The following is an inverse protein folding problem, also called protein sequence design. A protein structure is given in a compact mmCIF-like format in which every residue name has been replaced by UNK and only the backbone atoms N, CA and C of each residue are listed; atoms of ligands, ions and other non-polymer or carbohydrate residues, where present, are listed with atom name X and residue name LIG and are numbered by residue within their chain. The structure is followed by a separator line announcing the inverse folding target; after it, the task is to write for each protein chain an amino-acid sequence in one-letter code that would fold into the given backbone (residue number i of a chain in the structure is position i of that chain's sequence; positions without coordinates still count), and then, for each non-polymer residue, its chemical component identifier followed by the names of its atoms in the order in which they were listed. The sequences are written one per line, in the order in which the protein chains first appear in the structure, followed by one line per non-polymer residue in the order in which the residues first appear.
data_IF_950098129502
#
_entry.id   IF_950098129502
#
_cell.length_a   1.000
_cell.length_b   1.000
_cell.length_c   1.000
_cell.angle_alpha   90.00
_cell.angle_beta   90.00
_cell.angle_gamma   90.00
#
_symmetry.space_group_name_H-M   'P 1'
#
loop_
_entity.id
_entity.type
_entity.pdbx_description
1 polymer ?
#
# COMPACT_ATOMS: atom_id res chain seq x y z
N UNK A 1 -35.67 2.69 -4.56
CA UNK A 1 -37.43 2.90 -3.15
C UNK A 1 -37.74 1.45 -2.94
N UNK A 2 -36.89 0.48 -2.45
CA UNK A 2 -37.15 -0.69 -1.61
C UNK A 2 -36.40 -1.69 -0.91
N UNK A 3 -35.34 -0.91 -0.50
CA UNK A 3 -34.79 -1.46 0.45
C UNK A 3 -34.87 -1.60 1.62
N UNK A 4 -36.11 -0.77 2.38
CA UNK A 4 -36.86 -0.75 3.48
C UNK A 4 -37.54 -1.96 4.07
N UNK A 5 -38.47 -2.82 2.90
CA UNK A 5 -39.49 -3.66 3.20
C UNK A 5 -38.61 -5.46 3.19
N UNK A 6 -37.15 -5.67 2.51
CA UNK A 6 -36.46 -6.67 3.07
C UNK A 6 -36.06 -7.39 4.51
N UNK A 7 -36.05 -6.58 5.33
CA UNK A 7 -35.93 -6.91 6.32
C UNK A 7 -36.94 -6.38 7.48
N UNK A 8 -38.01 -7.26 7.33
CA UNK A 8 -39.07 -7.70 7.61
C UNK A 8 -39.79 -9.67 7.83
N UNK A 9 -39.15 -10.43 8.66
CA UNK A 9 -39.97 -11.43 9.18
C UNK A 9 -38.99 -12.82 8.21
N UNK A 10 -37.36 -12.73 9.05
CA UNK A 10 -36.23 -14.12 8.38
C UNK A 10 -35.49 -13.99 9.28
N UNK A 11 -35.54 -15.31 10.15
CA UNK A 11 -34.14 -15.27 10.96
C UNK A 11 -33.55 -15.79 10.64
N UNK A 12 -32.36 -14.76 10.02
CA UNK A 12 -31.30 -15.12 9.42
C UNK A 12 -30.04 -14.36 10.35
N UNK A 13 -29.36 -15.37 10.75
CA UNK A 13 -28.12 -14.96 11.28
C UNK A 13 -26.88 -15.22 10.70
N UNK A 14 -26.43 -13.71 10.05
CA UNK A 14 -25.69 -13.78 9.29
C UNK A 14 -24.54 -12.90 10.05
N UNK A 15 -23.26 -13.43 10.04
CA UNK A 15 -22.34 -12.90 10.65
C UNK A 15 -21.53 -11.69 9.77
N UNK A 16 -20.75 -10.76 10.49
CA UNK A 16 -20.49 -9.29 10.21
C UNK A 16 -18.86 -9.99 9.03
N UNK A 17 -18.19 -11.15 9.49
CA UNK A 17 -17.08 -11.47 8.51
C UNK A 17 -17.62 -11.52 7.04
N UNK A 18 -18.88 -11.32 6.93
CA UNK A 18 -19.10 -11.82 5.08
C UNK A 18 -19.10 -10.81 4.31
N UNK A 19 -19.41 -9.07 5.03
CA UNK A 19 -19.31 -8.04 4.56
C UNK A 19 -18.15 -7.80 3.99
N UNK A 20 -16.90 -8.37 5.01
CA UNK A 20 -15.24 -7.35 4.44
C UNK A 20 -14.59 -8.20 3.66
N UNK A 21 -15.04 -9.58 3.35
CA UNK A 21 -13.98 -10.85 2.56
C UNK A 21 -14.53 -10.97 1.04
N UNK A 22 -16.05 -10.75 0.70
CA UNK A 22 -16.76 -11.00 -0.59
C UNK A 22 -17.41 -9.80 -1.29
N UNK A 23 -16.68 -9.49 -2.39
CA UNK A 23 -16.55 -8.38 -3.82
C UNK A 23 -18.06 -8.57 -4.45
N UNK A 24 -18.89 -8.90 -4.44
CA UNK A 24 -20.77 -9.02 -4.12
C UNK A 24 -21.31 -10.35 -3.77
N UNK A 25 -22.74 -10.21 -3.42
CA UNK A 25 -23.50 -10.46 -3.25
C UNK A 25 -23.48 -12.14 -3.74
N UNK A 26 -23.18 -12.11 -4.98
CA UNK A 26 -23.32 -13.28 -5.94
C UNK A 26 -22.28 -14.77 -5.29
N UNK A 27 -21.14 -14.30 -4.88
CA UNK A 27 -20.24 -15.28 -4.18
C UNK A 27 -21.05 -15.82 -2.98
N UNK A 28 -21.46 -15.21 -1.95
CA UNK A 28 -22.25 -15.73 -0.84
C UNK A 28 -23.22 -17.00 -1.38
N UNK A 29 -24.09 -17.30 -2.38
CA UNK A 29 -24.31 -17.97 -2.14
C UNK A 29 -24.08 -19.48 -3.11
N UNK A 30 -22.57 -19.41 -3.09
CA UNK A 30 -22.25 -20.83 -3.39
C UNK A 30 -21.20 -21.74 -2.04
N UNK A 31 -20.55 -20.99 -1.21
CA UNK A 31 -19.97 -21.42 -0.26
C UNK A 31 -21.07 -21.96 0.85
N UNK A 32 -22.32 -21.80 1.18
CA UNK A 32 -23.01 -21.50 2.66
C UNK A 32 -23.68 -23.42 2.71
N UNK A 33 -22.85 -24.09 1.65
CA UNK A 33 -23.27 -25.44 1.70
C UNK A 33 -22.51 -26.75 2.18
N UNK A 34 -21.19 -26.32 3.11
CA UNK A 34 -20.20 -26.85 3.43
C UNK A 34 -20.03 -26.85 5.16
N UNK A 35 -20.13 -26.09 5.75
CA UNK A 35 -19.86 -25.93 7.37
C UNK A 35 -21.07 -25.82 8.26
N UNK A 36 -21.99 -26.72 8.76
CA UNK A 36 -22.99 -26.90 10.06
C UNK A 36 -22.03 -28.26 10.09
N UNK A 37 -21.36 -27.83 11.20
CA UNK A 37 -21.33 -28.86 12.40
C UNK A 37 -20.10 -28.57 13.24
N UNK A 38 -20.11 -27.84 14.77
CA UNK A 38 -19.39 -27.75 15.46
C UNK A 38 -19.80 -26.43 16.57
N UNK A 39 -19.49 -26.28 18.07
CA UNK A 39 -19.99 -25.59 19.33
C UNK A 39 -19.45 -25.64 20.43
N UNK A 40 -19.82 -24.63 21.55
CA UNK A 40 -19.54 -23.36 20.90
C UNK A 40 -19.30 -22.63 22.58
N UNK A 41 -19.39 -21.20 23.39
CA UNK A 41 -19.16 -20.57 24.06
C UNK A 41 -17.90 -21.21 25.26
N UNK A 42 -17.58 -19.97 26.02
CA UNK A 42 -18.40 -18.59 26.88
C UNK A 42 -16.89 -18.13 27.41
N UNK A 43 -16.73 -16.73 27.68
CA UNK A 43 -16.62 -15.68 28.23
C UNK A 43 -14.76 -15.54 28.48
N UNK A 44 -13.82 -14.52 29.01
CA UNK A 44 -14.59 -13.25 29.27
C UNK A 44 -13.58 -11.99 29.02
N UNK A 45 -13.72 -10.84 29.84
CA UNK A 45 -12.53 -9.64 29.73
C UNK A 45 -11.56 -9.49 30.49
N UNK A 46 -10.37 -8.69 29.98
CA UNK A 46 -10.39 -7.41 30.81
C UNK A 46 -9.79 -6.22 29.74
N UNK A 47 -9.70 -5.16 29.97
CA UNK A 47 -9.18 -3.85 29.44
C UNK A 47 -8.33 -2.76 30.36
N UNK A 48 -6.96 -2.61 29.75
CA UNK A 48 -6.42 -1.45 31.16
C UNK A 48 -6.27 -0.78 29.74
N UNK A 49 -5.85 0.69 30.06
CA UNK A 49 -5.52 1.86 29.30
C UNK A 49 -4.05 2.33 29.62
N UNK A 50 -3.38 2.47 28.72
CA UNK A 50 -1.95 3.23 28.71
C UNK A 50 -2.00 4.47 28.13
N UNK A 51 -1.10 5.46 28.87
CA UNK A 51 -1.53 6.84 28.15
C UNK A 51 -0.40 7.66 26.90
N UNK A 52 -0.87 8.05 26.55
CA UNK A 52 -0.01 8.59 24.95
C UNK A 52 0.50 10.18 25.62
N UNK A 53 2.31 9.80 25.48
CA UNK A 53 3.22 11.04 25.57
C UNK A 53 3.02 11.32 23.89
N UNK A 54 3.03 12.38 23.72
CA UNK A 54 3.44 13.37 22.62
C UNK A 54 4.98 13.32 22.56
N UNK A 55 5.69 12.76 21.61
CA UNK A 55 7.19 13.22 21.58
C UNK A 55 7.19 13.68 20.00
N UNK A 56 8.07 14.93 20.25
CA UNK A 56 8.53 15.85 19.04
C UNK A 56 9.29 15.23 17.89
N UNK A 57 8.53 15.43 16.42
CA UNK A 57 9.28 14.43 15.58
C UNK A 57 10.40 15.48 14.87
N UNK A 58 11.09 15.55 15.18
CA UNK A 58 12.30 16.25 14.31
C UNK A 58 12.96 14.97 12.99
N UNK A 59 12.08 15.24 11.98
CA UNK A 59 11.88 14.36 10.92
C UNK A 59 13.05 14.46 9.72
N UNK A 60 14.15 14.72 10.31
CA UNK A 60 15.37 14.54 9.33
C UNK A 60 15.54 13.17 8.87
N UNK A 61 15.09 12.60 7.99
CA UNK A 61 15.03 11.60 7.33
C UNK A 61 16.27 11.51 6.45
N UNK A 62 17.40 10.55 6.94
CA UNK A 62 18.65 10.69 6.15
C UNK A 62 18.46 9.24 5.66
N UNK A 63 18.89 8.46 5.35
CA UNK A 63 19.02 7.01 4.61
C UNK A 63 19.55 6.51 5.44
N UNK A 64 20.18 6.67 6.92
CA UNK A 64 21.13 6.12 7.68
C UNK A 64 19.96 5.26 8.42
N UNK A 65 18.43 6.04 8.62
CA UNK A 65 17.44 5.22 9.67
C UNK A 65 16.53 4.28 9.12
N UNK A 66 17.18 3.57 7.91
CA UNK A 66 16.62 1.87 7.26
C UNK A 66 17.51 1.48 7.66
N UNK A 67 16.68 0.58 8.31
CA UNK A 67 17.45 -0.82 8.53
C UNK A 67 17.90 -1.60 7.53
N UNK A 68 19.31 -1.99 7.11
CA UNK A 68 19.97 -2.62 6.05
C UNK A 68 20.17 -3.92 6.35
N UNK A 69 20.10 -5.11 5.31
CA UNK A 69 20.12 -6.21 5.84
C UNK A 69 20.84 -7.28 4.81
N UNK A 70 22.17 -7.81 5.22
CA UNK A 70 22.88 -8.56 4.58
C UNK A 70 23.72 -9.62 5.25
N UNK A 71 23.82 -10.80 4.52
CA UNK A 71 24.95 -11.70 5.37
C UNK A 71 25.02 -12.99 3.88
N UNK A 72 26.26 -13.43 3.89
CA UNK A 72 26.55 -14.08 2.70
C UNK A 72 27.57 -14.87 2.82
N UNK A 73 27.14 -16.62 3.45
CA UNK A 73 27.76 -17.56 4.12
C UNK A 73 27.19 -18.62 3.24
N UNK A 74 27.68 -20.13 2.83
CA UNK A 74 27.18 -21.29 2.56
C UNK A 74 25.72 -21.40 2.86
N UNK A 75 25.49 -21.63 4.04
CA UNK A 75 24.06 -22.40 4.12
C UNK A 75 23.19 -21.45 4.95
N UNK A 76 23.35 -19.71 4.82
CA UNK A 76 22.82 -18.26 5.11
C UNK A 76 23.19 -17.29 4.43
N UNK A 77 21.99 -16.27 3.53
CA UNK A 77 22.49 -15.40 2.65
C UNK A 77 21.27 -13.99 2.81
N UNK A 78 21.26 -12.82 2.42
CA UNK A 78 20.46 -12.65 1.98
C UNK A 78 20.86 -10.96 1.51
N UNK A 79 20.44 -10.79 0.52
CA UNK A 79 20.52 -9.77 -0.20
C UNK A 79 20.30 -8.62 0.37
N UNK A 80 20.97 -7.53 -0.01
CA UNK A 80 20.92 -6.09 0.78
C UNK A 80 19.79 -5.31 0.54
N UNK A 81 18.71 -5.25 1.14
CA UNK A 81 17.51 -4.66 1.07
C UNK A 81 17.13 -3.28 2.55
N UNK A 82 16.09 -2.69 2.19
CA UNK A 82 15.86 -1.98 3.36
C UNK A 82 14.43 -2.28 3.35
N UNK A 83 14.17 -1.90 5.13
CA UNK A 83 12.49 -2.07 5.52
C UNK A 83 11.78 -0.86 5.16
N UNK A 84 11.40 -0.17 3.89
CA UNK A 84 10.69 1.03 3.90
C UNK A 84 9.61 1.85 4.52
N UNK A 85 8.91 2.22 5.12
CA UNK A 85 7.63 2.87 5.44
C UNK A 85 7.35 4.28 4.66
N UNK A 86 7.61 4.56 3.33
CA UNK A 86 7.33 5.68 2.56
C UNK A 86 6.06 5.47 2.21
N UNK A 87 5.64 4.64 1.40
CA UNK A 87 4.81 3.62 0.65
C UNK A 87 4.42 2.62 1.14
N UNK A 88 3.29 2.00 1.71
CA UNK A 88 2.64 1.00 2.33
C UNK A 88 1.59 0.70 1.80
N UNK A 89 0.29 1.28 1.18
CA UNK A 89 -0.16 0.92 0.65
C UNK A 89 -0.92 -0.17 0.07
N UNK A 90 0.03 -0.76 -0.99
CA UNK A 90 -0.40 -1.61 -1.87
C UNK A 90 1.31 -2.43 -2.09
N UNK A 91 1.34 -3.55 -1.63
CA UNK A 91 2.79 -4.45 -1.91
C UNK A 91 3.50 -4.88 -3.05
N UNK A 92 2.45 -4.20 -4.60
CA UNK A 92 2.91 -3.90 -5.66
C UNK A 92 4.36 -3.04 -5.78
N UNK A 93 3.53 -1.65 -4.90
CA UNK A 93 4.76 -0.48 -4.52
C UNK A 93 6.00 -0.84 -3.38
N UNK A 94 5.20 -1.17 -2.16
CA UNK A 94 6.29 -1.18 -1.33
C UNK A 94 7.37 -2.53 -1.33
N UNK A 95 7.02 -3.55 -1.99
CA UNK A 95 8.14 -4.46 -1.74
C UNK A 95 8.98 -4.06 -3.04
N UNK A 96 8.67 -3.43 -4.21
CA UNK A 96 9.81 -2.96 -5.15
C UNK A 96 10.94 -1.90 -4.67
N UNK A 97 10.43 -1.35 -3.52
CA UNK A 97 11.04 0.00 -2.92
C UNK A 97 11.68 -0.23 -1.77
N UNK A 98 11.44 -1.56 -1.47
CA UNK A 98 12.44 -1.87 -0.58
C UNK A 98 13.25 -2.32 -0.96
N UNK A 99 13.92 -2.92 -2.23
CA UNK A 99 15.25 -2.91 -3.23
C UNK A 99 15.55 -1.76 -3.67
N UNK A 100 14.79 -0.72 -4.39
CA UNK A 100 15.51 -0.09 -4.84
C UNK A 100 16.12 1.05 -3.92
N UNK A 101 15.67 1.33 -2.63
CA UNK A 101 15.77 2.46 -1.53
C UNK A 101 17.10 1.89 -0.86
N UNK A 102 17.59 -0.23 -1.25
CA UNK A 102 18.88 -0.05 -0.57
C UNK A 102 20.19 0.50 -1.12
N UNK A 103 19.71 1.12 -2.63
CA UNK A 103 20.80 1.87 -2.82
C UNK A 103 20.87 3.31 -2.77
N UNK A 104 21.39 4.00 -1.97
CA UNK A 104 21.46 5.81 -1.83
C UNK A 104 21.14 6.26 -3.39
N UNK A 105 22.07 5.81 -3.87
CA UNK A 105 22.42 6.59 -5.41
C UNK A 105 20.89 6.16 -6.35
N UNK A 106 19.91 5.41 -5.80
CA UNK A 106 18.46 5.72 -6.71
C UNK A 106 17.51 6.48 -5.70
N UNK A 107 18.06 6.99 -4.17
CA UNK A 107 16.97 8.27 -3.68
C UNK A 107 16.44 9.48 -4.75
N UNK A 108 17.16 9.95 -5.72
CA UNK A 108 16.88 10.63 -6.67
C UNK A 108 15.45 10.25 -7.53
N UNK A 109 15.86 9.07 -7.75
CA UNK A 109 14.99 8.20 -9.02
C UNK A 109 13.24 8.59 -8.40
N UNK A 110 13.45 7.57 -7.17
CA UNK A 110 12.29 7.65 -6.03
C UNK A 110 11.50 9.22 -5.37
N UNK A 111 12.30 10.10 -5.54
CA UNK A 111 11.97 12.00 -5.50
C UNK A 111 11.22 12.21 -6.47
N UNK A 112 11.72 11.57 -8.01
CA UNK A 112 10.81 11.85 -9.04
C UNK A 112 9.49 11.28 -9.80
N UNK A 113 9.73 9.88 -9.02
CA UNK A 113 7.76 8.95 -8.90
C UNK A 113 7.42 9.38 -8.11
N UNK A 114 5.98 8.95 -8.05
CA UNK A 114 4.87 9.14 -6.74
C UNK A 114 4.80 10.44 -6.62
N UNK A 115 4.34 11.20 -7.44
CA UNK A 115 4.44 13.30 -7.33
C UNK A 115 2.96 13.11 -7.57
N UNK A 116 2.03 12.15 -8.20
CA UNK A 116 1.14 12.72 -9.14
C UNK A 116 0.10 11.11 -8.57
N UNK A 117 -1.17 11.24 -8.29
CA UNK A 117 -2.23 10.38 -8.03
C UNK A 117 -3.23 10.74 -8.52
N UNK A 118 -4.35 9.48 -9.46
CA UNK A 118 -5.35 9.01 -9.26
C UNK A 118 -6.45 8.28 -8.50
N UNK A 119 -8.02 8.23 -8.48
CA UNK A 119 -8.54 7.73 -8.39
C UNK A 119 -9.23 6.65 -9.56
N UNK A 120 -10.04 5.72 -9.27
CA UNK A 120 -10.90 4.90 -10.03
C UNK A 120 -12.01 4.44 -8.77
N UNK A 121 -13.07 3.97 -9.84
CA UNK A 121 -13.97 3.57 -8.98
C UNK A 121 -14.51 1.67 -9.73
N UNK A 122 -14.20 0.83 -9.09
CA UNK A 122 -14.53 -0.21 -9.74
C UNK A 122 -15.84 -0.46 -9.80
N UNK A 123 -16.58 -2.14 -10.39
CA UNK A 123 -17.29 -2.66 -11.15
C UNK A 123 -18.38 -2.80 -9.65
N UNK A 124 -17.77 -2.66 -8.49
CA UNK A 124 -18.98 -2.62 -6.94
C UNK A 124 -19.23 -1.71 -6.73
N UNK A 125 -18.96 -0.62 -7.47
CA UNK A 125 -18.55 1.28 -6.91
C UNK A 125 -18.03 1.46 -5.81
N UNK A 126 -16.83 0.56 -5.12
CA UNK A 126 -15.79 0.86 -4.41
C UNK A 126 -14.46 2.19 -5.04
N UNK A 127 -14.40 3.49 -4.64
CA UNK A 127 -13.06 4.39 -4.30
C UNK A 127 -11.76 3.51 -4.15
N UNK A 128 -10.79 3.15 -5.18
CA UNK A 128 -9.70 3.07 -5.15
C UNK A 128 -8.55 4.08 -5.53
N UNK A 129 -7.87 4.74 -4.46
CA UNK A 129 -6.93 5.26 -5.40
C UNK A 129 -5.83 4.99 -5.31
N UNK A 130 -4.88 5.32 -6.25
CA UNK A 130 -3.35 4.70 -6.62
C UNK A 130 -2.71 5.91 -7.30
N UNK A 131 -1.07 5.79 -7.03
CA UNK A 131 -0.20 6.54 -8.07
C UNK A 131 -0.32 6.21 -8.98
N UNK A 132 0.09 7.43 -9.72
CA UNK A 132 0.28 7.66 -11.62
C UNK A 132 1.15 7.05 -11.56
N UNK A 133 1.63 5.82 -11.65
CA UNK A 133 2.97 5.05 -12.17
C UNK A 133 2.69 4.12 -13.25
N UNK A 134 3.57 3.82 -13.76
CA UNK A 134 3.30 2.69 -14.95
C UNK A 134 3.26 1.42 -14.11
N UNK A 135 2.36 0.74 -14.33
CA UNK A 135 2.59 -1.04 -13.99
C UNK A 135 3.58 -1.38 -13.32
N UNK A 136 4.30 -1.10 -14.05
CA UNK A 136 6.09 -1.64 -14.01
C UNK A 136 7.00 -0.87 -14.26
N UNK A 137 6.95 0.55 -13.09
CA UNK A 137 7.69 1.33 -13.30
C UNK A 137 9.27 1.40 -12.97
N UNK A 138 9.55 0.30 -11.75
CA UNK A 138 11.01 0.03 -11.64
C UNK A 138 11.99 -0.50 -13.35
N UNK A 139 11.03 -1.06 -13.66
CA UNK A 139 11.94 -2.02 -15.20
C UNK A 139 13.52 -0.51 -15.46
N UNK A 140 13.05 0.50 -14.90
CA UNK A 140 14.22 1.64 -15.71
C UNK A 140 15.15 1.20 -14.21
N UNK A 141 14.97 1.20 -13.02
CA UNK A 141 16.05 0.73 -12.21
C UNK A 141 16.72 -0.65 -11.86
N UNK A 142 15.78 -1.83 -12.37
CA UNK A 142 15.91 -3.21 -12.04
C UNK A 142 15.67 -3.98 -13.38
N UNK A 143 16.33 -5.00 -13.54
CA UNK A 143 15.62 -6.24 -14.20
C UNK A 143 14.43 -7.28 -13.47
N UNK A 144 13.04 -7.12 -14.02
CA UNK A 144 11.75 -7.82 -13.90
C UNK A 144 11.76 -9.15 -14.66
N UNK A 145 11.47 -10.07 -14.20
CA UNK A 145 10.98 -11.27 -14.91
C UNK A 145 9.46 -11.58 -13.89
N UNK A 146 8.38 -11.77 -15.02
CA UNK A 146 7.03 -12.12 -14.09
C UNK A 146 6.56 -13.83 -14.93
N UNK A 147 6.28 -14.59 -13.56
CA UNK A 147 5.87 -15.97 -13.80
C UNK A 147 4.98 -15.89 -13.32
N UNK A 148 3.79 -16.99 -14.10
CA UNK A 148 2.36 -17.27 -13.73
C UNK A 148 2.65 -18.79 -13.09
N UNK A 149 2.14 -19.51 -12.01
CA UNK A 149 2.00 -20.74 -11.80
C UNK A 149 2.43 -21.62 -12.28
N UNK A 150 1.78 -21.62 -13.60
CA UNK A 150 1.56 -22.33 -14.30
C UNK A 150 3.45 -22.66 -15.59
N UNK A 151 4.18 -21.78 -15.03
CA UNK A 151 5.67 -21.75 -15.64
C UNK A 151 6.16 -22.51 -14.37
N UNK A 152 5.36 -22.42 -13.20
CA UNK A 152 6.30 -23.57 -11.85
C UNK A 152 6.17 -24.74 -11.89
N UNK A 153 4.91 -25.32 -12.52
CA UNK A 153 4.48 -26.50 -12.82
C UNK A 153 5.36 -27.63 -12.51
N UNK A 154 6.65 -27.48 -13.17
CA UNK A 154 8.16 -28.73 -13.42
C UNK A 154 8.83 -27.86 -12.67
N UNK A 155 8.43 -27.38 -11.83
CA UNK A 155 9.78 -27.08 -10.09
C UNK A 155 9.42 -27.85 -9.30
N UNK A 156 11.00 -28.49 -9.11
CA UNK A 156 10.79 -29.69 -8.29
C UNK A 156 10.28 -29.54 -7.01
N UNK A 157 11.13 -28.36 -6.62
CA UNK A 157 11.23 -27.56 -5.36
C UNK A 157 11.10 -26.17 -4.98
N UNK A 158 9.95 -25.40 -4.79
CA UNK A 158 10.23 -24.17 -4.77
C UNK A 158 11.15 -23.69 -3.63
N UNK A 159 11.59 -24.20 -2.65
CA UNK A 159 12.42 -23.38 -1.98
C UNK A 159 14.31 -23.59 -2.69
N UNK A 160 14.59 -24.53 -3.57
CA UNK A 160 15.68 -25.05 -4.53
C UNK A 160 15.95 -23.25 -5.21
N UNK A 161 13.90 -23.28 -6.09
CA UNK A 161 13.89 -22.40 -6.80
C UNK A 161 14.26 -21.02 -6.23
N UNK A 162 13.72 -20.64 -5.00
CA UNK A 162 14.40 -19.27 -4.36
C UNK A 162 15.42 -18.92 -3.98
N UNK A 163 16.10 -20.48 -3.40
CA UNK A 163 17.79 -20.12 -3.44
C UNK A 163 18.57 -20.53 -4.49
N UNK A 164 18.43 -20.86 -5.61
CA UNK A 164 18.80 -20.35 -6.52
C UNK A 164 18.82 -18.89 -7.23
N UNK A 165 17.77 -18.31 -7.32
CA UNK A 165 17.53 -16.79 -7.34
C UNK A 165 18.44 -16.17 -6.59
N UNK A 166 18.23 -15.99 -5.56
CA UNK A 166 18.70 -15.53 -4.30
C UNK A 166 20.27 -15.66 -4.58
N UNK A 167 20.81 -16.65 -4.90
CA UNK A 167 22.20 -17.10 -4.98
C UNK A 167 22.41 -16.09 -6.50
N UNK A 168 22.18 -16.07 -7.70
CA UNK A 168 21.76 -15.21 -8.76
C UNK A 168 21.92 -13.73 -8.09
N UNK A 169 21.38 -13.12 -7.26
CA UNK A 169 20.95 -12.18 -6.64
C UNK A 169 19.85 -11.53 -7.31
N UNK A 170 18.44 -12.35 -7.52
CA UNK A 170 17.28 -12.14 -8.06
C UNK A 170 16.10 -12.22 -6.39
N UNK A 171 15.86 -10.93 -6.07
CA UNK A 171 14.93 -11.06 -4.81
C UNK A 171 13.39 -11.68 -5.77
N UNK A 172 12.70 -12.57 -4.73
CA UNK A 172 11.72 -13.45 -5.43
C UNK A 172 10.06 -12.51 -4.17
N UNK A 173 9.57 -11.61 -5.21
CA UNK A 173 8.16 -11.68 -5.27
C UNK A 173 7.77 -12.83 -5.42
N UNK A 174 6.68 -13.38 -4.49
CA UNK A 174 6.13 -14.87 -4.63
C UNK A 174 4.94 -14.56 -3.77
N UNK A 175 3.31 -15.11 -4.54
CA UNK A 175 2.46 -15.63 -3.98
C UNK A 175 2.26 -16.95 -3.17
N UNK A 176 1.49 -16.48 -2.15
CA UNK A 176 1.68 -17.86 -1.55
C UNK A 176 0.23 -17.76 -0.45
N UNK A 177 -0.32 -19.00 -0.19
CA UNK A 177 -1.60 -18.83 0.41
C UNK A 177 -1.40 -18.90 2.54
N UNK A 178 -1.94 -17.49 2.86
CA UNK A 178 -1.71 -16.84 4.19
C UNK A 178 -2.03 -17.96 5.12
N UNK A 179 -3.03 -18.75 4.52
CA UNK A 179 -3.81 -19.87 5.22
C UNK A 179 -2.80 -20.61 6.17
N UNK A 180 -1.94 -21.15 5.63
CA UNK A 180 -0.32 -22.16 5.94
C UNK A 180 0.55 -21.13 6.75
N UNK A 181 0.51 -19.92 7.05
CA UNK A 181 2.00 -18.83 7.31
C UNK A 181 1.81 -18.23 8.42
N UNK A 182 2.11 -18.80 9.69
CA UNK A 182 1.86 -19.00 11.15
C UNK A 182 1.97 -16.95 11.20
N UNK A 183 3.14 -16.35 10.44
CA UNK A 183 3.33 -14.97 10.81
C UNK A 183 2.35 -14.30 10.55
N UNK A 184 1.17 -14.39 9.30
CA UNK A 184 0.06 -13.79 8.65
C UNK A 184 -1.21 -13.72 9.52
N UNK A 185 -2.08 -12.61 9.31
CA UNK A 185 -2.70 -12.36 10.05
C UNK A 185 -4.09 -13.38 9.07
N UNK A 186 -4.06 -14.23 8.06
CA UNK A 186 -4.75 -14.77 7.50
C UNK A 186 -4.75 -16.62 8.22
N UNK A 187 -3.46 -16.35 8.66
CA UNK A 187 -3.27 -17.91 9.54
C UNK A 187 -4.27 -18.74 10.17
N UNK A 188 -4.77 -19.80 9.60
CA UNK A 188 -5.53 -20.87 10.22
C UNK A 188 -7.23 -20.48 10.32
N UNK A 189 -7.15 -19.10 9.54
CA UNK A 189 -8.42 -18.06 9.47
C UNK A 189 -8.90 -18.18 8.06
N UNK A 190 -8.83 -17.99 6.74
CA UNK A 190 -9.06 -17.92 5.48
C UNK A 190 -8.35 -18.24 4.34
N UNK A 191 -8.21 -18.42 3.27
CA UNK A 191 -7.71 -19.02 2.38
C UNK A 191 -7.36 -17.28 1.63
N UNK A 192 -6.20 -17.17 1.78
CA UNK A 192 -5.60 -16.13 1.43
C UNK A 192 -4.14 -15.85 0.43
N UNK A 193 -4.94 -15.97 -0.58
CA UNK A 193 -3.23 -15.90 -1.59
C UNK A 193 -2.51 -14.52 -1.51
N UNK A 194 -1.85 -13.97 -1.10
CA UNK A 194 -0.77 -12.71 -0.73
C UNK A 194 0.81 -12.72 -1.26
N UNK A 195 1.63 -11.80 -1.70
CA UNK A 195 2.52 -11.71 -2.02
C UNK A 195 4.02 -11.19 -0.54
N UNK A 196 4.73 -11.66 -0.68
CA UNK A 196 6.06 -10.86 0.27
C UNK A 196 7.33 -11.04 -0.74
N UNK A 197 8.24 -10.16 -0.50
CA UNK A 197 9.59 -10.18 -1.14
C UNK A 197 10.71 -11.30 0.04
N UNK A 198 10.93 -12.69 -0.69
CA UNK A 198 12.35 -13.12 0.03
C UNK A 198 13.27 -12.69 -0.76
N UNK A 199 14.43 -12.14 0.24
CA UNK A 199 15.77 -11.59 -0.04
C UNK A 199 16.85 -12.18 1.04
N UNK A 200 16.38 -13.56 1.18
CA UNK A 200 17.30 -14.09 1.89
C UNK A 200 16.87 -16.25 2.27
N UNK A 201 17.71 -16.40 2.90
CA UNK A 201 17.57 -18.23 3.55
C UNK A 201 18.47 -18.20 4.56
N UNK A 202 17.98 -19.12 5.58
CA UNK A 202 18.83 -19.60 6.25
C UNK A 202 18.68 -20.93 6.40
N UNK A 203 19.52 -22.47 5.68
CA UNK A 203 19.26 -23.66 5.60
C UNK A 203 19.57 -24.27 7.08
N UNK A 204 20.36 -23.83 8.01
CA UNK A 204 20.70 -24.32 9.33
C UNK A 204 19.35 -24.15 10.07
N UNK A 205 18.56 -23.27 9.91
CA UNK A 205 17.25 -22.79 10.45
C UNK A 205 15.98 -23.53 9.69
N UNK A 206 16.01 -23.90 8.71
CA UNK A 206 15.50 -23.75 7.88
C UNK A 206 14.28 -22.83 7.72
N UNK A 207 14.83 -21.55 6.98
CA UNK A 207 13.82 -20.43 6.86
C UNK A 207 13.98 -19.42 5.63
N UNK A 208 13.22 -19.01 5.06
CA UNK A 208 13.36 -18.01 4.43
C UNK A 208 12.87 -16.79 4.93
N UNK A 209 13.83 -15.96 4.42
CA UNK A 209 14.15 -14.35 5.02
C UNK A 209 13.56 -13.61 4.51
N UNK A 210 12.33 -12.88 4.52
CA UNK A 210 11.50 -11.83 3.85
C UNK A 210 10.79 -10.54 4.40
N UNK A 211 10.17 -9.85 3.58
CA UNK A 211 9.19 -8.92 4.20
C UNK A 211 7.93 -8.98 3.39
N UNK A 212 7.22 -8.50 4.26
CA UNK A 212 5.54 -8.62 3.86
C UNK A 212 5.03 -7.99 5.17
N UNK A 213 3.22 -8.09 5.05
CA UNK A 213 2.33 -8.05 6.12
C UNK A 213 2.27 -8.75 7.13
N UNK A 214 2.55 -8.69 8.20
CA UNK A 214 2.45 -9.75 9.54
C UNK A 214 1.19 -9.87 9.99
N UNK A 215 0.93 -10.74 10.82
CA UNK A 215 -0.10 -10.91 11.59
C UNK A 215 -1.01 -9.76 12.16
N UNK A 216 -0.17 -8.16 12.61
CA UNK A 216 -0.80 -7.09 13.04
C UNK A 216 -0.95 -6.16 11.43
N UNK A 217 -0.91 -6.73 10.39
CA UNK A 217 -1.26 -5.74 9.03
C UNK A 217 -0.16 -4.68 9.00
N UNK A 218 1.12 -5.18 9.55
CA UNK A 218 1.99 -4.06 9.29
C UNK A 218 3.33 -4.79 8.08
N UNK A 219 3.69 -3.44 7.81
CA UNK A 219 5.05 -4.19 7.08
C UNK A 219 6.69 -4.29 7.84
N UNK A 220 6.38 -5.57 7.36
CA UNK A 220 7.84 -5.96 8.61
C UNK A 220 8.88 -7.06 8.20
N UNK A 221 9.82 -6.85 8.41
CA UNK A 221 10.85 -8.22 8.13
C UNK A 221 9.87 -9.23 8.55
N UNK A 222 10.02 -10.32 8.34
CA UNK A 222 9.31 -11.61 8.37
C UNK A 222 9.94 -12.62 8.07
N UNK A 223 9.46 -14.30 8.95
CA UNK A 223 10.42 -15.50 8.15
C UNK A 223 9.40 -16.62 7.78
N UNK A 224 9.07 -17.33 7.27
CA UNK A 224 8.32 -18.93 6.63
C UNK A 224 9.22 -19.99 6.75
N UNK A 225 8.97 -20.78 7.77
CA UNK A 225 9.92 -22.02 8.12
C UNK A 225 9.58 -23.07 6.75
N UNK A 226 10.38 -23.59 6.27
CA UNK A 226 10.01 -24.08 4.81
C UNK A 226 9.61 -25.42 4.39
N UNK A 227 8.74 -25.69 5.30
CA UNK A 227 8.04 -26.96 5.59
C UNK A 227 6.19 -26.17 4.96
N UNK A 228 5.94 -25.09 5.91
CA UNK A 228 4.51 -24.30 6.41
C UNK A 228 4.74 -23.36 4.15
N UNK A 229 6.30 -22.69 4.49
CA UNK A 229 6.02 -22.34 2.55
C UNK A 229 6.08 -23.05 1.40
N UNK A 230 6.27 -24.49 1.97
CA UNK A 230 5.75 -25.66 0.71
C UNK A 230 4.20 -25.63 0.52
N UNK A 231 4.04 -25.85 1.49
CA UNK A 231 2.06 -25.92 1.81
C UNK A 231 1.81 -25.12 1.31
N UNK A 232 1.87 -23.63 1.64
CA UNK A 232 1.70 -21.96 1.78
C UNK A 232 1.70 -21.93 0.03
N UNK A 233 2.58 -22.21 -0.73
CA UNK A 233 2.53 -21.93 -2.16
C UNK A 233 1.91 -22.93 -2.96
N UNK A 234 2.08 -24.66 -2.65
CA UNK A 234 1.08 -25.29 -3.11
C UNK A 234 -0.40 -24.90 -3.04
N UNK A 235 -0.68 -24.88 -1.78
CA UNK A 235 -2.07 -24.23 -2.13
C UNK A 235 -2.79 -22.81 -2.49
N UNK A 236 -1.53 -22.20 -2.66
CA UNK A 236 -1.49 -20.50 -3.79
C UNK A 236 -1.80 -21.29 -4.91
N UNK A 237 -1.87 -22.24 -5.63
CA UNK A 237 -1.85 -22.70 -6.70
C UNK A 237 -3.01 -23.32 -7.11
N UNK A 238 -4.11 -23.52 -6.36
CA UNK A 238 -5.15 -23.74 -5.68
C UNK A 238 -6.06 -22.61 -6.02
N UNK A 239 -5.70 -21.47 -4.90
CA UNK A 239 -6.78 -20.72 -4.46
C UNK A 239 -6.38 -18.70 -4.44
N UNK A 240 -5.48 -19.00 -5.98
CA UNK A 240 -5.13 -17.55 -5.67
C UNK A 240 -6.57 -16.97 -6.97
N UNK A 241 -7.06 -17.62 -7.68
CA UNK A 241 -8.24 -16.57 -8.42
C UNK A 241 -9.31 -15.76 -7.22
N UNK A 242 -9.58 -16.62 -5.95
CA UNK A 242 -10.10 -15.39 -5.27
C UNK A 242 -9.66 -14.86 -5.07
N UNK A 243 -8.43 -14.44 -3.93
CA UNK A 243 -7.86 -13.26 -3.40
C UNK A 243 -6.64 -12.03 -4.60
N UNK A 244 -5.72 -12.72 -5.42
CA UNK A 244 -5.00 -12.40 -6.14
C UNK A 244 -5.09 -13.52 -7.53
N UNK A 245 -6.11 -12.85 -8.29
CA UNK A 245 -6.09 -13.45 -9.84
C UNK A 245 -5.32 -12.43 -10.96
N UNK A 246 -4.49 -12.42 -10.28
CA UNK A 246 -3.36 -11.20 -11.19
C UNK A 246 -2.13 -12.70 -11.29
N UNK A 247 -2.40 -13.50 -10.38
CA UNK A 247 -1.36 -14.27 -10.17
C UNK A 247 -1.31 -15.92 -11.23
N UNK A 248 -2.30 -15.50 -12.21
CA UNK A 248 -2.11 -16.53 -13.34
C UNK A 248 -1.13 -16.28 -14.44
N UNK A 249 -0.62 -14.88 -14.09
CA UNK A 249 0.59 -14.43 -15.14
C UNK A 249 1.64 -13.96 -13.88
N UNK A 250 1.88 -13.64 -12.87
CA UNK A 250 2.54 -12.74 -11.80
C UNK A 250 2.59 -13.61 -10.63
N UNK A 251 2.73 -15.28 -10.66
CA UNK A 251 2.78 -15.42 -8.99
C UNK A 251 4.21 -15.50 -8.63
N UNK A 252 5.08 -15.20 -9.67
CA UNK A 252 6.62 -14.95 -8.71
C UNK A 252 6.83 -13.69 -10.03
N UNK A 253 7.41 -12.70 -9.28
CA UNK A 253 8.25 -11.88 -9.87
C UNK A 253 9.59 -12.01 -9.39
N UNK A 254 10.66 -11.77 -10.31
CA UNK A 254 12.52 -11.71 -10.02
C UNK A 254 12.97 -10.25 -10.07
N UNK A 255 12.70 -9.63 -9.16
CA UNK A 255 13.74 -8.76 -9.17
C UNK A 255 14.94 -8.16 -9.02
N UNK A 256 16.04 -7.69 -9.73
CA UNK A 256 17.53 -7.43 -9.83
C UNK A 256 17.89 -5.87 -10.36
N UNK A 257 18.48 -5.33 -9.19
CA UNK A 257 18.81 -4.23 -9.51
C UNK A 257 20.12 -3.76 -10.26
N UNK A 258 20.14 -3.31 -11.53
CA UNK A 258 21.24 -3.24 -12.76
C UNK A 258 21.80 -2.70 -11.67
N UNK A 259 23.30 -2.43 -12.35
CA UNK A 259 24.75 -2.16 -12.31
C UNK A 259 24.57 -0.45 -12.71
N UNK A 260 24.86 0.04 -11.84
CA UNK A 260 24.72 1.35 -12.42
C UNK A 260 26.11 2.29 -11.84
N UNK A 261 26.43 3.29 -12.85
CA UNK A 261 28.39 3.43 -12.95
C UNK A 261 28.05 4.56 -12.09
N UNK A 262 27.16 5.31 -11.48
CA UNK A 262 26.76 6.70 -10.59
C UNK A 262 25.37 7.04 -9.91
N UNK A 263 25.45 7.95 -9.06
CA UNK A 263 23.80 8.29 -8.80
C UNK A 263 22.70 8.71 -9.89
N UNK A 264 21.50 8.23 -9.83
CA UNK A 264 20.55 8.85 -10.51
C UNK A 264 20.44 10.35 -10.98
N UNK A 265 20.36 11.20 -11.89
CA UNK A 265 20.92 12.46 -12.21
C UNK A 265 19.22 13.03 -12.01
N UNK A 266 19.07 13.57 -11.11
CA UNK A 266 17.92 14.32 -10.93
C UNK A 266 17.28 15.38 -11.54
N UNK A 267 16.14 15.15 -12.27
CA UNK A 267 15.55 16.46 -13.23
C UNK A 267 14.09 16.97 -12.44
N UNK A 268 14.92 18.46 -12.05
CA UNK A 268 13.96 18.96 -11.37
C UNK A 268 12.51 19.87 -12.74
N UNK A 269 12.53 19.45 -13.80
CA UNK A 269 11.47 20.10 -14.80
C UNK A 269 10.57 18.69 -14.89
N UNK A 270 11.06 17.59 -14.55
CA UNK A 270 9.86 15.93 -14.55
C UNK A 270 9.09 16.53 -13.35
N UNK A 271 10.03 16.31 -12.10
CA UNK A 271 9.68 16.57 -10.98
C UNK A 271 8.18 18.29 -11.09
N UNK A 272 8.78 19.01 -11.74
CA UNK A 272 7.85 20.48 -11.36
C UNK A 272 6.22 20.12 -12.46
N UNK A 273 6.87 19.57 -13.87
CA UNK A 273 5.37 18.95 -14.81
C UNK A 273 4.70 18.14 -13.98
N UNK A 274 5.19 17.42 -13.18
CA UNK A 274 4.04 16.37 -12.86
C UNK A 274 3.49 17.11 -11.78
N UNK A 275 4.33 17.74 -10.80
CA UNK A 275 3.71 18.76 -9.73
C UNK A 275 2.69 19.30 -10.71
N UNK A 276 2.84 19.81 -11.81
CA UNK A 276 1.53 21.00 -12.32
C UNK A 276 0.52 19.97 -12.64
N UNK A 277 0.94 18.65 -13.16
CA UNK A 277 -0.62 17.80 -13.87
C UNK A 277 -1.03 17.42 -12.56
N UNK A 278 -0.66 17.30 -11.06
CA UNK A 278 -1.24 17.17 -10.13
C UNK A 278 -2.05 18.14 -9.57
N UNK A 279 -1.34 19.41 -9.74
CA UNK A 279 -2.45 20.47 -9.16
C UNK A 279 -3.16 20.89 -10.59
N UNK A 280 -3.12 20.78 -11.39
CA UNK A 280 -3.94 21.08 -12.43
C UNK A 280 -5.28 19.88 -12.60
N UNK A 281 -5.02 18.85 -11.69
CA UNK A 281 -5.82 17.48 -11.47
C UNK A 281 -5.82 16.71 -13.30
N UNK A 282 -4.80 16.94 -14.19
CA UNK A 282 -4.33 16.35 -15.10
C UNK A 282 -3.70 14.68 -14.49
N UNK A 283 -3.51 13.65 -15.84
CA UNK A 283 -2.82 12.84 -15.89
C UNK A 283 -2.41 12.03 -17.09
N UNK A 284 -2.47 11.23 -16.95
CA UNK A 284 -1.84 10.12 -18.12
C UNK A 284 -2.70 9.09 -18.57
N UNK A 285 -3.17 9.06 -19.70
CA UNK A 285 -3.76 7.94 -20.49
C UNK A 285 -2.85 6.68 -20.84
N UNK A 286 -1.95 6.77 -21.17
CA UNK A 286 -1.43 5.69 -21.23
C UNK A 286 -0.84 4.76 -20.49
N UNK A 287 -0.59 5.19 -19.02
CA UNK A 287 -0.27 5.10 -17.99
C UNK A 287 -1.83 4.41 -17.33
N UNK A 288 -2.74 4.63 -17.32
CA UNK A 288 -3.82 3.87 -17.06
C UNK A 288 -4.08 3.03 -18.16
N UNK A 289 -3.66 3.24 -19.26
CA UNK A 289 -3.84 1.79 -20.27
C UNK A 289 -2.81 0.68 -19.74
N UNK A 290 -1.87 1.34 -19.48
CA UNK A 290 -0.91 0.13 -19.18
C UNK A 290 -1.32 -0.85 -17.77
N UNK A 291 -2.15 -0.90 -17.26
CA UNK A 291 -2.70 -1.18 -16.12
C UNK A 291 -3.74 -2.40 -16.94
N UNK A 292 -4.26 -2.26 -17.92
CA UNK A 292 -5.49 -2.73 -18.89
C UNK A 292 -6.78 -2.65 -18.33
N UNK A 293 -7.18 -1.63 -17.96
CA UNK A 293 -8.12 -1.37 -17.31
C UNK A 293 -9.20 -0.79 -17.30
N UNK A 294 -10.86 -0.76 -17.34
CA UNK A 294 -11.71 0.11 -18.00
C UNK A 294 -12.19 1.58 -17.76
N UNK A 295 -12.04 2.38 -18.52
CA UNK A 295 -11.39 3.50 -18.44
C UNK A 295 -12.91 4.74 -17.64
N UNK A 296 -13.32 3.93 -16.74
CA UNK A 296 -14.32 4.73 -16.21
C UNK A 296 -13.90 5.74 -14.72
N UNK A 297 -14.69 7.02 -14.69
CA UNK A 297 -14.48 7.28 -13.59
C UNK A 297 -13.35 7.81 -13.20
N UNK A 298 -12.28 7.97 -13.85
CA UNK A 298 -10.99 8.08 -13.53
C UNK A 298 -11.04 10.01 -13.44
N UNK A 299 -10.47 10.07 -11.92
CA UNK A 299 -9.79 11.50 -11.36
C UNK A 299 -8.15 11.62 -11.25
N UNK A 300 -7.72 12.83 -11.52
CA UNK A 300 -6.36 12.69 -10.72
C UNK A 300 -6.36 14.13 -10.48
N UNK A 301 -4.39 13.96 -9.49
CA UNK A 301 -4.67 14.91 -8.76
C UNK A 301 -5.08 15.54 -7.74
N UNK A 302 -5.27 16.89 -7.82
CA UNK A 302 -6.59 17.33 -6.70
C UNK A 302 -7.58 16.75 -7.02
N UNK A 303 -7.97 16.40 -7.92
CA UNK A 303 -9.44 16.50 -8.06
C UNK A 303 -10.01 14.73 -7.70
N UNK A 304 -8.78 14.10 -7.24
CA UNK A 304 -9.19 12.84 -5.78
C UNK A 304 -9.86 13.46 -4.76
N UNK A 305 -10.08 14.51 -4.47
CA UNK A 305 -10.17 14.97 -3.06
C UNK A 305 -11.42 15.17 -3.27
N UNK A 306 -12.01 15.12 -4.30
CA UNK A 306 -13.65 15.52 -4.72
C UNK A 306 -14.20 13.95 -4.57
N UNK A 307 -13.53 13.00 -4.89
CA UNK A 307 -13.99 11.62 -5.57
C UNK A 307 -14.24 11.09 -3.79
N UNK A 308 -12.88 11.72 -2.82
CA UNK A 308 -13.07 10.97 -1.48
C UNK A 308 -14.32 11.60 -0.69
N UNK A 309 -14.38 13.06 -0.81
CA UNK A 309 -15.83 13.88 -0.13
C UNK A 309 -16.91 13.50 -0.67
N UNK A 310 -16.91 12.62 -2.41
CA UNK A 310 -17.93 12.17 -2.54
C UNK A 310 -18.63 10.37 -1.75
N UNK A 311 -17.56 10.17 -1.62
CA UNK A 311 -17.28 8.39 -1.17
C UNK A 311 -17.68 8.87 -0.04
N UNK A 312 -17.22 9.66 1.08
CA UNK A 312 -17.60 9.93 2.91
C UNK A 312 -18.92 10.73 2.78
N UNK A 313 -19.46 11.11 1.73
CA UNK A 313 -20.82 11.64 1.90
C UNK A 313 -22.11 10.67 1.44
N UNK A 314 -21.73 9.43 0.80
CA UNK A 314 -22.21 8.49 0.67
C UNK A 314 -22.04 7.58 1.50
N UNK A 315 -21.33 7.68 2.90
CA UNK A 315 -21.18 6.54 3.69
C UNK A 315 -22.29 7.14 5.10
N UNK A 316 -22.22 8.11 4.98
CA UNK A 316 -23.27 9.24 5.59
C UNK A 316 -24.62 8.61 5.25
N UNK A 317 -24.88 8.17 4.42
CA UNK A 317 -26.03 7.81 3.74
C UNK A 317 -26.35 6.18 3.80
N UNK A 318 -25.57 5.49 4.29
CA UNK A 318 -25.08 3.87 4.87
C UNK A 318 -24.48 3.16 3.76
N UNK A 319 -24.11 4.10 2.58
CA UNK A 319 -23.39 3.20 1.42
C UNK A 319 -21.89 3.10 1.76
N UNK A 320 -21.52 1.86 1.81
CA UNK A 320 -20.01 1.88 1.97
C UNK A 320 -19.08 1.59 0.47
N UNK A 321 -18.67 2.90 -0.18
CA UNK A 321 -17.87 2.48 -1.16
C UNK A 321 -16.34 3.51 -0.85
N UNK A 322 -16.28 3.67 0.32
CA UNK A 322 -14.81 4.21 0.77
C UNK A 322 -14.00 2.73 1.72
N UNK A 323 -12.86 3.08 2.04
CA UNK A 323 -12.28 1.68 2.99
C UNK A 323 -10.61 2.94 3.59
N UNK A 324 -9.96 2.52 4.58
CA UNK A 324 -9.15 2.77 5.02
C UNK A 324 -8.02 3.56 4.39
N UNK A 325 -7.46 2.47 2.97
CA UNK A 325 -6.24 2.76 1.94
C UNK A 325 -6.44 3.87 1.20
N UNK A 326 -7.95 4.47 0.63
CA UNK A 326 -7.88 5.78 0.37
C UNK A 326 -7.48 6.77 1.06
N UNK A 327 -7.64 7.10 2.48
CA UNK A 327 -7.21 8.16 3.11
C UNK A 327 -5.50 8.06 3.49
N UNK A 328 -5.20 6.20 3.78
CA UNK A 328 -3.96 6.14 4.06
C UNK A 328 -3.09 6.44 2.26
N UNK A 329 -3.70 6.14 1.70
CA UNK A 329 -2.48 6.40 0.79
C UNK A 329 -2.42 8.01 0.41
N UNK A 330 -3.64 9.01 0.89
CA UNK A 330 -3.59 10.15 0.48
C UNK A 330 -2.26 10.67 1.64
N UNK A 331 -2.04 10.23 2.68
CA UNK A 331 -1.58 10.73 3.60
C UNK A 331 0.27 10.04 3.41
N UNK A 332 0.41 8.83 2.94
CA UNK A 332 1.54 8.88 2.12
C UNK A 332 1.93 9.57 1.17
N UNK A 333 0.58 10.15 -0.13
CA UNK A 333 1.29 11.10 -0.99
C UNK A 333 1.73 12.76 0.05
N UNK A 334 1.05 13.09 0.64
CA UNK A 334 0.95 14.40 1.12
C UNK A 334 2.30 14.21 2.08
N UNK A 335 2.97 13.26 2.56
CA UNK A 335 4.02 13.03 3.29
C UNK A 335 5.26 13.46 2.01
N UNK A 336 4.74 12.21 1.08
CA UNK A 336 6.12 11.72 0.15
C UNK A 336 6.20 13.34 -0.74
N UNK A 337 5.35 14.10 -0.90
CA UNK A 337 5.56 15.53 -1.48
C UNK A 337 6.78 16.08 -0.49
N UNK A 338 6.37 16.53 1.02
CA UNK A 338 7.02 17.24 1.80
C UNK A 338 8.33 16.85 1.25
N UNK A 339 8.67 15.23 1.53
CA UNK A 339 9.82 14.84 1.82
C UNK A 339 10.79 14.96 0.15
N UNK A 340 9.61 15.24 -1.06
CA UNK A 340 10.68 15.59 -2.12
C UNK A 340 10.75 17.02 -2.42
N UNK A 341 10.05 17.38 -1.68
CA UNK A 341 10.57 18.97 -1.69
C UNK A 341 11.48 19.44 -0.29
N UNK A 342 12.18 18.65 0.42
CA UNK A 342 12.88 18.99 1.45
C UNK A 342 14.08 18.41 0.66
N UNK A 343 14.28 17.05 0.18
CA UNK A 343 15.19 16.80 -0.92
C UNK A 343 15.37 17.77 -1.87
N UNK A 344 14.88 18.42 -2.75
CA UNK A 344 14.89 19.29 -3.28
C UNK A 344 15.63 20.43 -2.92
N UNK A 345 14.94 21.45 -1.73
CA UNK A 345 15.71 22.38 -0.94
C UNK A 345 17.43 21.73 -0.53
N UNK A 346 17.42 20.52 -0.26
CA UNK A 346 18.80 19.89 0.12
C UNK A 346 19.80 19.84 -0.99
N UNK A 347 19.19 19.11 -2.21
CA UNK A 347 20.23 19.68 -3.49
C UNK A 347 20.99 20.09 -4.07
N UNK A 348 19.59 21.25 -4.17
CA UNK A 348 19.71 23.11 -4.59
C UNK A 348 19.91 23.64 -3.17
N UNK A 349 19.84 23.67 -2.22
CA UNK A 349 20.70 24.88 -1.41
C UNK A 349 19.16 25.90 -1.38
N UNK A 350 17.95 25.80 -1.60
CA UNK A 350 17.29 27.00 -2.26
C UNK A 350 17.11 27.54 -0.68
N UNK A 351 16.89 28.98 -1.04
CA UNK A 351 16.81 29.77 -0.02
C UNK A 351 15.58 30.74 0.03
N UNK A 352 15.68 31.62 0.83
CA UNK A 352 14.25 33.11 0.40
C UNK A 352 12.83 32.52 1.38
N UNK A 353 12.56 31.91 2.66
CA UNK A 353 11.25 31.81 2.45
C UNK A 353 10.65 30.31 1.96
N UNK A 354 11.34 29.51 1.44
CA UNK A 354 11.23 28.21 0.95
C UNK A 354 10.82 27.27 1.89
N UNK A 355 11.45 27.91 3.65
CA UNK A 355 11.03 26.36 4.82
C UNK A 355 10.35 27.00 5.52
N UNK A 356 9.42 28.07 5.51
CA UNK A 356 8.25 28.78 5.48
C UNK A 356 7.20 27.82 4.90
N UNK A 357 6.94 27.72 3.81
CA UNK A 357 6.48 27.02 2.55
C UNK A 357 6.47 25.62 3.10
N UNK A 358 7.02 24.83 3.24
CA UNK A 358 7.63 23.52 3.40
C UNK A 358 7.10 23.22 5.01
N UNK A 359 7.34 24.45 5.95
CA UNK A 359 6.56 24.06 7.46
C UNK A 359 4.85 23.88 7.43
N UNK A 360 4.42 25.25 6.35
CA UNK A 360 3.10 25.66 6.24
C UNK A 360 2.23 24.44 5.63
N UNK A 361 3.05 23.54 4.45
CA UNK A 361 2.53 22.46 4.04
C UNK A 361 2.55 21.34 4.61
N UNK A 362 3.19 21.16 6.35
CA UNK A 362 3.56 20.32 6.96
C UNK A 362 2.44 20.54 7.50
N UNK A 363 2.55 21.77 8.53
CA UNK A 363 1.15 21.98 9.28
C UNK A 363 -0.02 21.62 9.05
N UNK A 364 -0.35 22.36 7.73
CA UNK A 364 -2.08 22.89 7.00
C UNK A 364 -2.27 21.38 6.19
N UNK A 365 -1.18 20.50 5.59
CA UNK A 365 -1.75 19.40 4.94
C UNK A 365 -1.15 18.07 5.41
N UNK A 366 0.19 18.26 5.74
CA UNK A 366 0.18 16.35 6.22
C UNK A 366 -0.33 15.92 7.54
N UNK A 367 0.01 17.05 8.36
CA UNK A 367 -0.29 16.90 9.97
C UNK A 367 -1.67 16.81 10.17
N UNK A 368 -2.65 17.40 9.30
CA UNK A 368 -3.98 17.44 9.41
C UNK A 368 -4.69 16.08 8.63
N UNK A 369 -4.27 15.46 7.37
CA UNK A 369 -4.40 14.38 6.86
C UNK A 369 -4.01 12.96 7.74
N UNK A 370 -3.08 13.29 8.60
CA UNK A 370 -2.72 12.34 9.17
C UNK A 370 -3.28 12.16 10.35
N UNK A 371 -3.82 13.32 10.65
CA UNK A 371 -5.11 13.41 12.08
C UNK A 371 -6.28 12.84 11.98
N UNK A 372 -6.76 13.17 10.32
CA UNK A 372 -8.12 12.01 9.35
C UNK A 372 -7.73 10.96 9.72
N UNK A 373 -6.37 10.48 8.83
CA UNK A 373 -6.45 9.02 9.12
C UNK A 373 -6.42 8.45 10.16
N UNK A 374 -5.75 8.61 11.05
CA UNK A 374 -5.86 8.32 12.47
C UNK A 374 -7.44 8.14 12.97
N UNK A 375 -8.66 9.05 12.84
CA UNK A 375 -9.65 8.94 12.94
C UNK A 375 -10.57 8.08 11.88
N UNK A 376 -10.21 7.91 10.71
CA UNK A 376 -10.42 7.02 9.77
C UNK A 376 -10.76 6.41 9.94
N UNK A 377 -9.09 5.16 10.25
CA UNK A 377 -8.79 3.77 11.08
C UNK A 377 -9.48 3.58 12.19
N UNK A 378 -9.77 4.06 13.27
CA UNK A 378 -10.82 3.95 14.38
C UNK A 378 -12.26 3.93 14.04
N UNK A 379 -12.94 4.97 13.44
CA UNK A 379 -14.10 3.89 12.43
C UNK A 379 -14.07 2.82 11.58
N UNK A 380 -12.87 2.75 10.64
CA UNK A 380 -12.91 1.50 10.07
C UNK A 380 -13.34 0.54 10.84
N UNK A 381 -12.07 0.24 12.05
CA UNK A 381 -12.16 -0.49 12.95
C UNK A 381 -12.93 -1.09 13.84
N UNK A 382 -13.95 0.10 13.97
CA UNK A 382 -15.73 0.09 14.44
C UNK A 382 -16.60 -0.31 13.88
N UNK A 383 -16.43 0.00 12.73
CA UNK A 383 -17.49 -0.69 11.46
C UNK A 383 -16.92 -2.44 11.56
N UNK A 384 -15.58 -2.71 11.57
CA UNK A 384 -15.30 -4.30 11.08
C UNK A 384 -15.69 -5.08 12.29
N UNK A 385 -15.67 -4.48 13.82
CA UNK A 385 -15.67 -5.25 14.64
C UNK A 385 -17.23 -5.21 15.54
N UNK A 386 -17.84 -4.29 15.03
CA UNK A 386 -19.42 -3.76 15.71
C UNK A 386 -18.96 -3.24 16.87
N UNK A 387 -18.22 -2.25 17.26
CA UNK A 387 -18.44 -1.69 18.43
C UNK A 387 -18.68 -0.25 18.29
N UNK A 388 -19.44 -0.54 19.64
CA UNK A 388 -20.23 1.16 19.46
C UNK A 388 -18.77 2.58 19.65
N UNK A 389 -18.97 2.71 18.43
CA UNK A 389 -18.05 4.12 18.26
C UNK A 389 -19.45 5.07 17.96
N UNK A 390 -19.32 5.58 19.77
CA UNK A 390 -20.65 6.83 19.29
C UNK A 390 -20.20 7.61 18.15
N UNK A 391 -21.42 8.03 17.54
CA UNK A 391 -21.13 9.51 16.67
C UNK A 391 -20.63 9.34 15.30
N UNK A 392 -20.26 8.24 14.65
CA UNK A 392 -19.60 8.28 13.69
C UNK A 392 -20.11 9.08 12.68
N UNK A 393 -21.72 9.58 12.62
CA UNK A 393 -21.86 10.79 11.22
C UNK A 393 -21.54 11.93 11.69
N UNK A 394 -21.18 12.21 12.50
CA UNK A 394 -20.28 13.31 13.17
C UNK A 394 -18.94 13.54 12.64
N UNK A 395 -18.27 12.45 13.09
CA UNK A 395 -16.73 12.09 12.48
C UNK A 395 -16.57 12.53 11.23
N UNK A 396 -17.44 11.73 10.78
CA UNK A 396 -17.27 11.92 8.92
C UNK A 396 -17.43 13.19 8.40
N UNK A 397 -18.62 13.95 9.22
CA UNK A 397 -18.93 15.10 8.75
C UNK A 397 -17.46 15.90 8.91
N UNK A 398 -16.93 15.98 10.53
CA UNK A 398 -15.60 16.91 10.79
C UNK A 398 -14.66 16.48 9.60
N UNK A 399 -14.33 15.09 9.14
CA UNK A 399 -14.04 14.73 8.24
C UNK A 399 -13.46 15.41 6.89
N UNK A 400 -15.02 15.27 6.22
CA UNK A 400 -15.59 16.24 4.85
C UNK A 400 -15.00 17.36 5.22
N UNK A 401 -15.18 18.13 5.64
CA UNK A 401 -15.14 19.63 5.88
C UNK A 401 -13.42 19.77 6.44
N UNK A 402 -12.59 18.83 6.94
CA UNK A 402 -11.18 18.99 7.08
C UNK A 402 -10.94 18.75 5.78
N UNK A 403 -11.30 17.56 5.15
CA UNK A 403 -10.35 17.49 3.99
C UNK A 403 -10.58 18.17 2.14
N UNK A 404 -12.23 19.08 2.53
CA UNK A 404 -12.16 20.59 2.15
C UNK A 404 -11.00 21.77 2.61
N UNK A 405 -10.85 21.89 3.65
CA UNK A 405 -9.71 22.99 4.16
C UNK A 405 -8.46 22.33 3.67
N UNK A 406 -7.91 21.02 3.67
CA UNK A 406 -7.01 20.68 3.13
C UNK A 406 -6.48 20.81 1.95
N UNK A 407 -7.62 20.46 0.74
CA UNK A 407 -7.43 20.76 -0.37
C UNK A 407 -7.03 21.85 -1.04
N UNK A 408 -8.03 23.16 -0.15
CA UNK A 408 -7.58 24.41 -0.49
C UNK A 408 -6.27 25.03 0.00
N UNK A 409 -5.81 24.58 0.91
CA UNK A 409 -4.56 24.73 1.40
C UNK A 409 -3.52 24.41 0.74
N UNK A 410 -3.57 23.07 0.50
CA UNK A 410 -2.70 22.57 -0.28
C UNK A 410 -2.21 23.12 -1.85
N UNK A 411 -3.83 23.12 -2.52
CA UNK A 411 -3.53 23.70 -3.64
C UNK A 411 -2.72 25.31 -3.52
N UNK A 412 -3.03 26.63 -2.59
CA UNK A 412 -2.41 27.19 -2.81
C UNK A 412 -0.99 27.26 -2.06
N UNK A 413 -0.41 26.16 -1.16
CA UNK A 413 0.86 26.44 -0.64
C UNK A 413 1.80 25.81 -1.69
N UNK A 414 1.14 24.75 -2.46
CA UNK A 414 2.25 23.98 -4.00
C UNK A 414 1.77 24.66 -4.80
N UNK A 415 1.14 25.94 -5.65
CA UNK A 415 0.96 26.49 -6.55
C UNK A 415 2.18 28.20 -6.10
N UNK A 416 2.19 27.94 -4.96
CA UNK A 416 3.50 29.07 -4.27
C UNK A 416 5.17 28.28 -4.63
N UNK A 417 4.78 27.39 -4.22
CA UNK A 417 6.00 26.31 -4.31
C UNK A 417 6.35 26.26 -5.32
N UNK A 418 5.48 25.90 -6.43
CA UNK A 418 5.78 25.54 -7.98
C UNK A 418 6.02 26.66 -8.43
N UNK A 419 5.69 27.87 -8.24
CA UNK A 419 6.01 29.48 -8.54
C UNK A 419 7.54 29.80 -8.71
N UNK A 420 7.84 29.65 -7.17
CA UNK A 420 9.47 29.68 -6.55
C UNK A 420 10.11 29.10 -7.65
N UNK A 421 10.25 27.28 -7.42
CA UNK A 421 10.97 26.72 -7.90
C UNK A 421 11.10 26.67 -9.73
N UNK A 422 9.88 27.07 -10.59
CA UNK A 422 10.15 27.60 -11.77
C UNK A 422 11.09 28.91 -11.60
N UNK A 423 10.92 29.92 -11.19
CA UNK A 423 11.57 30.89 -11.31
C UNK A 423 12.86 30.95 -10.97
N UNK A 424 13.64 29.43 -10.08
CA UNK A 424 14.78 29.50 -9.85
C UNK A 424 15.65 28.74 -10.77
N UNK A 425 14.74 28.07 -11.17
CA UNK A 425 15.63 26.61 -12.71
C UNK A 425 15.04 27.08 -13.57
N UNK A 426 14.05 27.61 -14.01
CA UNK A 426 13.42 27.95 -15.44
C UNK A 426 13.13 29.00 -16.26
N UNK A 427 13.95 29.15 -16.44
CA UNK A 427 14.06 31.23 -17.08
C UNK A 427 13.59 31.27 -18.57
#
# INVERSE_FOLDING_TARGET
MRIAEIFKGSNLDISVSDILTYKSVHQLAANIKLDLQGKSETSSSDASQAEVSVKEYNLFYNLKDFQTYQVDTTDHKELKIVLQNEITTYLCHSLPLCVVLSDERLLPWFYEHFINIYSMIDDGGYLKLEFLEYRAPYKEMMYEVYLGYHFLEKEASIIDFIIDKINNGYYVIIHADEYFLPVKASYQKEHFVHHSIIYGYDNINRKLIAIGFNSEQLLSQITFDYDDFITAFANGKLYYQISAPWASDNAVELLKLKDYPGRYPFDINHFLNQLEAYLSSAGDQSIIFSYMMDRKKIKYGLGVYDEIISHLEELLTGVFSIDYRAVHLLTEHKRGILNRLRFIQGEYQINGGFEEMLRDYSQQVVEQVDFIRRKFLDVSYSISNQTELTNIPAIISETIESIKAIKIAEQKILRDIEQKLRVEFIR
#
